data_IF_006934291904
#
_entry.id   IF_006934291904
#
_cell.length_a   1.000
_cell.length_b   1.000
_cell.length_c   1.000
_cell.angle_alpha   90.00
_cell.angle_beta   90.00
_cell.angle_gamma   90.00
#
_symmetry.space_group_name_H-M   'P 1'
#
loop_
_entity.id
_entity.type
_entity.pdbx_description
1 polymer ?
#
# COMPACT_ATOMS: atom_id res chain seq x y z
N UNK A 1 5.07 58.22 12.65
CA UNK A 1 6.06 57.26 12.62
C UNK A 1 4.84 55.83 13.18
N UNK A 2 4.40 54.74 12.74
CA UNK A 2 3.28 54.13 12.70
C UNK A 2 4.46 52.73 13.89
N UNK A 3 3.94 52.57 14.53
CA UNK A 3 4.89 51.50 15.62
C UNK A 3 4.38 50.11 15.08
N UNK A 4 5.11 49.38 14.16
CA UNK A 4 4.77 47.87 14.13
C UNK A 4 5.00 46.95 15.35
N UNK A 5 3.95 46.69 15.65
CA UNK A 5 3.89 45.22 16.72
C UNK A 5 4.18 44.25 16.20
N UNK A 6 5.36 44.05 16.43
CA UNK A 6 5.56 42.36 16.57
C UNK A 6 4.89 41.46 16.75
N UNK A 7 4.33 40.26 16.39
CA UNK A 7 4.02 39.35 17.18
C UNK A 7 5.15 38.54 17.65
N UNK A 8 5.14 38.39 18.98
CA UNK A 8 5.35 37.78 19.71
C UNK A 8 5.44 36.18 19.75
N UNK A 9 6.66 35.26 18.93
CA UNK A 9 6.19 34.07 18.70
C UNK A 9 6.07 33.15 19.81
N UNK A 10 5.32 32.47 19.96
CA UNK A 10 4.85 31.52 21.06
C UNK A 10 5.96 30.38 21.64
N UNK A 11 6.36 30.66 22.47
CA UNK A 11 7.32 29.74 22.97
C UNK A 11 6.58 28.51 22.92
N UNK A 12 7.80 27.39 22.41
CA UNK A 12 7.37 26.15 22.33
C UNK A 12 7.17 25.77 23.90
N UNK A 13 5.63 25.35 24.34
CA UNK A 13 5.59 24.71 25.64
C UNK A 13 5.95 23.39 26.00
N UNK A 14 6.75 23.59 26.91
CA UNK A 14 7.80 22.34 27.66
C UNK A 14 6.54 21.31 27.73
N UNK A 15 6.67 20.09 27.42
CA UNK A 15 6.00 18.92 28.40
C UNK A 15 6.50 18.84 29.39
N UNK A 16 5.65 18.89 30.45
CA UNK A 16 5.41 18.44 32.26
C UNK A 16 6.08 17.25 32.29
N UNK A 17 7.00 16.76 32.92
CA UNK A 17 7.44 15.76 33.05
C UNK A 17 7.13 14.49 33.32
N UNK A 18 5.63 14.52 34.35
CA UNK A 18 4.58 13.86 34.58
C UNK A 18 3.65 13.28 33.17
N UNK A 19 3.67 14.47 32.30
CA UNK A 19 3.06 14.15 30.94
C UNK A 19 3.63 13.33 30.04
N UNK A 20 5.02 13.70 30.17
CA UNK A 20 6.31 13.09 29.39
C UNK A 20 5.90 11.26 29.82
N UNK A 21 5.98 11.31 31.23
CA UNK A 21 5.88 9.77 31.38
C UNK A 21 4.55 8.93 31.07
N UNK A 22 3.66 9.52 31.33
CA UNK A 22 2.02 9.13 30.54
C UNK A 22 2.20 8.79 29.08
N UNK A 23 2.42 9.66 28.23
CA UNK A 23 3.08 9.44 26.91
C UNK A 23 3.24 8.61 26.67
N UNK A 24 4.86 8.39 27.16
CA UNK A 24 5.73 7.08 27.33
C UNK A 24 4.87 5.78 27.25
N UNK A 25 4.55 5.45 28.31
CA UNK A 25 3.16 4.55 28.68
C UNK A 25 2.49 4.30 27.66
N UNK A 26 1.49 5.34 27.55
CA UNK A 26 0.36 5.15 26.78
C UNK A 26 0.82 4.37 24.81
N UNK A 27 2.34 5.16 24.87
CA UNK A 27 3.12 4.44 23.54
C UNK A 27 3.46 2.86 23.57
N UNK A 28 4.03 2.47 24.39
CA UNK A 28 4.29 1.28 25.06
C UNK A 28 2.94 0.10 24.78
N UNK A 29 2.01 0.75 25.34
CA UNK A 29 0.42 0.11 24.58
C UNK A 29 0.02 0.46 23.61
N UNK A 30 0.36 1.25 22.75
CA UNK A 30 -0.04 0.94 21.53
C UNK A 30 0.62 0.58 20.78
N UNK A 31 2.29 0.45 20.63
CA UNK A 31 3.19 -0.60 20.24
C UNK A 31 2.56 -1.94 20.19
N UNK A 32 2.08 -2.09 21.33
CA UNK A 32 1.87 -3.87 21.62
C UNK A 32 0.49 -4.06 20.69
N UNK A 33 -0.16 -3.01 21.08
CA UNK A 33 -1.61 -3.23 20.18
C UNK A 33 -1.60 -2.98 18.76
N UNK A 34 -0.66 -2.35 18.05
CA UNK A 34 -0.14 -2.67 16.13
C UNK A 34 0.59 -4.02 16.09
N UNK A 35 1.39 -4.53 16.98
CA UNK A 35 2.30 -5.36 17.15
C UNK A 35 1.04 -6.96 16.83
N UNK A 36 0.11 -6.98 17.81
CA UNK A 36 -0.91 -7.60 17.75
C UNK A 36 -1.58 -7.54 16.39
N UNK A 37 -2.02 -6.88 15.94
CA UNK A 37 -3.35 -6.14 15.13
C UNK A 37 -2.08 -6.95 13.76
N UNK A 38 -0.94 -6.42 13.41
CA UNK A 38 0.09 -7.07 12.21
C UNK A 38 0.22 -8.60 12.07
N UNK A 39 0.43 -9.12 13.92
CA UNK A 39 0.37 -10.39 13.80
C UNK A 39 -0.75 -11.16 13.34
N UNK A 40 -2.09 -10.21 14.00
CA UNK A 40 -3.10 -11.24 13.17
C UNK A 40 -3.46 -11.03 11.56
N UNK A 41 -3.11 -10.13 11.48
CA UNK A 41 -2.99 -9.58 9.73
C UNK A 41 -2.13 -10.70 8.57
N UNK A 42 -1.01 -10.54 9.20
CA UNK A 42 -0.41 -12.24 8.65
C UNK A 42 -1.26 -13.29 8.95
N UNK A 43 -1.55 -14.15 10.15
CA UNK A 43 -1.62 -15.13 10.51
C UNK A 43 -3.21 -15.72 9.36
N UNK A 44 -3.69 -14.35 9.24
CA UNK A 44 -4.94 -14.47 8.22
C UNK A 44 -4.67 -15.20 6.92
N UNK A 45 -3.54 -14.91 6.45
CA UNK A 45 -2.58 -14.95 5.34
C UNK A 45 -2.37 -16.33 4.95
N UNK A 46 -1.99 -17.08 3.60
CA UNK A 46 -1.56 -17.88 3.58
C UNK A 46 -0.17 -18.08 2.74
N UNK A 47 0.95 -18.98 2.16
CA UNK A 47 1.71 -18.49 1.28
C UNK A 47 1.33 -18.21 0.07
N UNK A 48 0.01 -18.35 -0.46
CA UNK A 48 -0.58 -18.17 -1.67
C UNK A 48 -0.94 -17.03 -2.26
N UNK A 49 -1.31 -15.97 -0.79
CA UNK A 49 -1.41 -14.49 -0.75
C UNK A 49 -0.33 -13.75 -0.65
N UNK A 50 0.57 -14.27 -0.78
CA UNK A 50 1.75 -13.73 -1.12
C UNK A 50 2.94 -14.39 -2.30
N UNK A 51 3.49 -13.05 -2.84
CA UNK A 51 4.84 -13.60 -3.80
C UNK A 51 5.63 -12.88 -3.87
N UNK A 52 6.80 -13.15 -3.78
CA UNK A 52 8.39 -12.78 -3.79
C UNK A 52 8.63 -12.19 -5.15
N UNK A 53 8.49 -10.97 -5.18
CA UNK A 53 9.26 -9.69 -5.83
C UNK A 53 10.69 -9.85 -5.93
N UNK A 54 11.68 -10.72 -6.17
CA UNK A 54 13.34 -10.54 -6.47
C UNK A 54 13.14 -11.14 -4.57
N UNK A 55 13.41 -10.31 -3.10
CA UNK A 55 13.75 -10.70 -2.02
C UNK A 55 12.46 -10.11 -1.11
N UNK A 56 11.31 -9.49 -1.71
CA UNK A 56 10.54 -8.54 -1.17
C UNK A 56 9.15 -9.30 -0.99
N UNK A 57 8.64 -9.81 0.15
CA UNK A 57 7.06 -10.40 0.04
C UNK A 57 5.95 -9.05 -0.45
N UNK A 58 5.22 -9.14 -1.65
CA UNK A 58 4.52 -8.72 -2.02
C UNK A 58 3.12 -9.77 -1.54
N UNK A 59 2.09 -8.49 -0.85
CA UNK A 59 0.41 -9.31 -0.79
C UNK A 59 -0.33 -8.92 -1.89
N UNK A 60 -1.18 -9.87 -2.36
CA UNK A 60 -1.79 -10.37 -3.14
C UNK A 60 -3.24 -9.88 -2.56
N UNK A 61 -3.94 -9.29 -4.19
CA UNK A 61 -5.31 -9.34 -3.73
C UNK A 61 -6.29 -9.72 -2.81
N UNK A 62 -6.17 -11.15 -3.06
CA UNK A 62 -6.58 -12.10 -1.92
C UNK A 62 -6.26 -11.90 -0.46
N UNK A 63 -4.66 -11.67 -0.37
CA UNK A 63 -4.44 -11.44 0.99
C UNK A 63 -4.82 -10.25 2.00
N UNK A 64 -4.70 -9.64 0.95
CA UNK A 64 -5.34 -8.08 1.42
C UNK A 64 -7.03 -8.06 1.85
N UNK A 65 -8.19 -8.86 0.48
CA UNK A 65 -9.32 -8.47 1.00
C UNK A 65 -9.67 -9.67 2.09
N UNK A 66 -8.75 -11.28 2.16
CA UNK A 66 -8.81 -11.79 3.85
C UNK A 66 -8.72 -10.61 4.89
N UNK A 67 -7.64 -9.91 5.02
CA UNK A 67 -7.35 -8.81 5.65
C UNK A 67 -8.06 -7.93 6.42
N UNK A 68 -8.85 -7.21 5.09
CA UNK A 68 -9.91 -6.62 5.44
C UNK A 68 -11.03 -6.68 5.72
N UNK A 69 -11.23 -7.82 5.76
CA UNK A 69 -12.66 -8.33 6.36
C UNK A 69 -12.15 -8.85 7.67
N UNK A 70 -11.28 -9.56 8.45
CA UNK A 70 -10.92 -9.65 9.28
C UNK A 70 -10.85 -8.31 10.51
N UNK A 71 -10.66 -7.37 9.94
CA UNK A 71 -10.55 -5.95 10.60
C UNK A 71 -11.76 -4.85 10.32
N UNK A 72 -12.67 -5.73 9.51
CA UNK A 72 -13.79 -4.43 8.74
C UNK A 72 -13.90 -3.53 8.26
N UNK A 73 -12.23 -3.74 7.44
CA UNK A 73 -12.37 -2.94 6.64
C UNK A 73 -13.37 -2.56 5.63
N UNK A 74 -13.59 -1.16 5.26
CA UNK A 74 -14.35 -0.94 4.00
C UNK A 74 -14.17 0.01 3.15
N UNK A 75 -13.95 0.20 1.81
CA UNK A 75 -13.97 1.03 0.71
C UNK A 75 -14.91 1.73 0.04
N UNK A 76 -14.91 2.70 -0.67
CA UNK A 76 -15.81 3.19 -1.18
C UNK A 76 -15.76 4.18 -2.18
N UNK A 77 -16.45 5.04 -2.87
CA UNK A 77 -15.98 6.26 -3.75
C UNK A 77 -15.23 5.61 -5.38
N UNK A 78 -14.74 4.79 -5.31
CA UNK A 78 -14.27 4.45 -5.70
C UNK A 78 -14.43 4.66 -7.78
N UNK A 79 -13.14 5.82 -7.65
CA UNK A 79 -12.92 6.05 -9.23
C UNK A 79 -11.68 5.94 -10.39
N UNK A 80 -12.21 5.58 -11.60
CA UNK A 80 -10.50 4.75 -12.07
C UNK A 80 -10.72 5.83 -13.41
N UNK A 81 -9.78 6.82 -13.14
CA UNK A 81 -9.08 7.91 -14.66
C UNK A 81 -8.20 7.15 -15.16
N UNK A 82 -8.34 7.54 -16.77
CA UNK A 82 -7.67 7.22 -17.66
C UNK A 82 -7.18 8.17 -18.64
N UNK A 83 -5.88 8.16 -18.49
CA UNK A 83 -5.32 9.17 -19.39
C UNK A 83 -4.61 8.57 -20.28
N UNK A 84 -4.45 8.94 -21.66
CA UNK A 84 -3.88 9.33 -22.76
C UNK A 84 -2.45 9.80 -22.64
N UNK A 85 -1.27 9.45 -22.60
CA UNK A 85 -0.04 9.67 -22.62
C UNK A 85 0.94 9.27 -24.04
N UNK A 86 1.74 10.06 -24.15
CA UNK A 86 3.02 9.46 -25.66
C UNK A 86 4.07 10.26 -25.19
N UNK A 87 5.26 9.07 -25.67
CA UNK A 87 6.71 9.49 -25.42
C UNK A 87 7.21 8.94 -26.58
N UNK A 88 8.25 9.00 -26.52
CA UNK A 88 9.33 8.54 -28.04
C UNK A 88 9.01 6.81 -28.36
N UNK A 89 8.22 6.51 -27.84
CA UNK A 89 8.15 4.77 -27.60
C UNK A 89 6.92 5.10 -28.12
N UNK A 90 6.18 5.92 -28.39
CA UNK A 90 4.56 6.14 -29.24
C UNK A 90 3.29 6.20 -27.93
N UNK A 91 2.08 6.14 -28.07
CA UNK A 91 1.06 6.43 -27.19
C UNK A 91 0.94 5.52 -26.15
N UNK A 92 0.27 5.55 -25.16
CA UNK A 92 0.00 4.47 -23.80
C UNK A 92 -1.00 5.09 -22.86
N UNK A 93 -1.53 4.32 -22.41
CA UNK A 93 -2.61 4.39 -21.30
C UNK A 93 -2.40 4.28 -19.78
N UNK A 94 -2.64 5.49 -18.96
CA UNK A 94 -2.11 5.11 -17.65
C UNK A 94 -3.69 5.33 -16.69
N UNK A 95 -3.71 4.45 -16.17
CA UNK A 95 -5.19 4.36 -14.93
C UNK A 95 -4.91 4.71 -13.82
N UNK A 96 -5.54 5.51 -13.19
CA UNK A 96 -5.21 5.38 -11.83
C UNK A 96 -6.71 5.71 -11.06
N UNK A 97 -6.36 4.67 -10.10
CA UNK A 97 -7.68 4.63 -9.19
C UNK A 97 -7.40 5.17 -7.84
N UNK A 98 -8.63 5.60 -7.45
CA UNK A 98 -9.15 6.32 -6.23
C UNK A 98 -9.93 5.82 -5.23
N UNK A 99 -9.60 5.28 -3.95
CA UNK A 99 -10.80 4.90 -3.16
C UNK A 99 -10.60 5.87 -1.71
N UNK A 100 -11.38 5.59 -1.02
CA UNK A 100 -11.44 5.68 0.48
C UNK A 100 -11.86 4.81 1.15
N UNK A 101 -10.83 4.64 2.64
CA UNK A 101 -11.09 3.44 2.77
C UNK A 101 -11.34 3.57 4.31
N UNK A 102 -11.77 2.90 5.12
CA UNK A 102 -12.37 3.37 6.40
C UNK A 102 -12.31 2.12 7.07
N UNK A 103 -11.99 2.08 8.68
CA UNK A 103 -11.14 1.56 10.09
C UNK A 103 -12.00 1.88 11.01
N UNK A 104 -12.90 1.60 11.49
CA UNK A 104 -13.85 2.46 12.26
C UNK A 104 -14.20 4.18 12.49
N UNK A 105 -13.54 4.90 12.77
CA UNK A 105 -13.53 6.37 12.90
C UNK A 105 -12.50 6.68 11.99
N UNK A 106 -11.56 6.17 11.55
CA UNK A 106 -10.26 6.55 11.00
C UNK A 106 -10.93 6.14 9.42
N UNK A 107 -10.30 7.19 8.35
CA UNK A 107 -10.49 6.91 7.23
C UNK A 107 -9.34 7.72 6.50
N UNK A 108 -8.98 6.93 5.47
CA UNK A 108 -7.99 7.54 4.41
C UNK A 108 -8.37 7.59 2.94
N UNK A 109 -7.40 8.08 1.98
CA UNK A 109 -7.89 7.87 0.30
C UNK A 109 -6.33 7.13 -0.08
N UNK A 110 -6.59 6.00 -1.05
CA UNK A 110 -5.59 5.57 -1.24
C UNK A 110 -5.75 5.61 -2.85
N UNK A 111 -4.26 5.28 -3.14
CA UNK A 111 -4.32 5.48 -4.37
C UNK A 111 -3.61 4.14 -5.43
N UNK A 112 -4.12 3.42 -6.53
CA UNK A 112 -3.57 2.60 -7.27
C UNK A 112 -3.08 2.93 -8.72
N UNK A 113 -2.60 2.63 -9.07
CA UNK A 113 -2.10 2.96 -10.52
C UNK A 113 -1.10 1.47 -11.48
N UNK A 114 -1.75 1.76 -12.94
CA UNK A 114 -0.76 0.91 -13.58
C UNK A 114 -1.57 1.72 -15.09
N UNK A 115 -0.01 0.75 -15.98
CA UNK A 115 0.16 1.72 -17.10
C UNK A 115 -0.07 0.53 -17.86
N UNK A 116 -0.47 0.60 -18.96
CA UNK A 116 -0.35 -0.48 -20.51
C UNK A 116 1.48 -0.74 -20.55
N UNK A 117 1.89 0.44 -20.37
CA UNK A 117 3.81 0.19 -20.59
C UNK A 117 4.24 -0.73 -19.39
N UNK A 118 3.73 -1.19 -18.29
CA UNK A 118 4.05 -1.76 -17.60
C UNK A 118 4.21 -3.22 -17.71
N UNK A 119 5.80 -3.76 -16.81
CA UNK A 119 6.87 -4.96 -17.56
C UNK A 119 5.51 -6.27 -17.47
N UNK A 120 4.25 -6.11 -17.12
CA UNK A 120 3.33 -6.89 -16.68
C UNK A 120 2.43 -6.91 -18.26
N UNK A 121 2.78 -6.02 -18.64
CA UNK A 121 1.32 -5.86 -19.84
C UNK A 121 2.26 -5.11 -21.20
N UNK A 122 3.13 -4.54 -21.06
CA UNK A 122 3.58 -3.59 -22.22
C UNK A 122 4.57 -4.94 -22.65
N UNK A 123 5.40 -5.47 -22.01
CA UNK A 123 6.54 -6.09 -22.32
C UNK A 123 6.37 -7.70 -22.82
N UNK A 124 7.08 -7.85 -23.90
CA UNK A 124 6.75 -9.78 -23.97
C UNK A 124 8.37 -10.13 -24.73
N UNK A 125 9.15 -11.06 -23.98
CA UNK A 125 10.60 -11.67 -24.08
C UNK A 125 11.76 -10.22 -24.53
N UNK A 126 11.17 -9.06 -23.42
CA UNK A 126 12.23 -7.81 -24.08
C UNK A 126 11.82 -6.83 -25.03
N UNK A 127 10.53 -7.16 -25.53
CA UNK A 127 10.34 -5.74 -26.80
C UNK A 127 8.82 -5.34 -25.87
N UNK A 128 8.71 -4.06 -26.53
CA UNK A 128 7.46 -3.22 -26.31
C UNK A 128 6.59 -4.03 -27.32
N UNK A 129 4.84 -4.22 -26.58
CA UNK A 129 4.04 -4.79 -27.51
C UNK A 129 3.54 -3.83 -27.83
N UNK A 130 3.12 -3.80 -28.75
CA UNK A 130 1.55 -2.67 -29.77
C UNK A 130 1.01 -2.39 -28.86
N UNK A 131 0.02 -0.97 -28.91
CA UNK A 131 -1.03 -0.98 -27.68
C UNK A 131 -2.11 -1.77 -28.11
N UNK A 132 -2.70 -1.89 -29.48
CA UNK A 132 -4.15 -2.92 -29.45
C UNK A 132 -3.60 -4.40 -29.17
N UNK A 133 -2.48 -5.08 -28.57
CA UNK A 133 -2.38 -6.00 -28.43
C UNK A 133 -2.11 -6.26 -26.65
N UNK A 134 -2.37 -5.17 -25.88
CA UNK A 134 -2.45 -4.99 -24.47
C UNK A 134 -3.97 -5.05 -24.03
N UNK A 135 -4.26 -6.02 -22.95
CA UNK A 135 -5.70 -5.70 -22.73
C UNK A 135 -5.67 -5.29 -21.62
N UNK A 136 -6.66 -4.06 -22.43
CA UNK A 136 -6.78 -2.31 -21.30
C UNK A 136 -7.58 -2.90 -20.26
N UNK A 137 -8.74 -4.21 -20.41
CA UNK A 137 -9.11 -4.69 -18.89
C UNK A 137 -8.51 -4.96 -17.96
N UNK A 138 -7.49 -5.63 -17.95
CA UNK A 138 -6.49 -6.20 -17.36
C UNK A 138 -5.45 -5.00 -16.58
N UNK A 139 -5.38 -4.17 -17.46
CA UNK A 139 -4.50 -3.10 -16.46
C UNK A 139 -5.52 -2.16 -16.18
N UNK A 140 -6.67 -2.08 -16.02
CA UNK A 140 -8.00 -1.41 -15.31
C UNK A 140 -7.45 -1.64 -13.74
N UNK A 141 -7.88 -3.19 -13.93
CA UNK A 141 -8.19 -4.02 -12.53
C UNK A 141 -7.06 -4.29 -11.92
N UNK A 142 -6.14 -3.96 -12.44
CA UNK A 142 -4.41 -4.02 -12.19
C UNK A 142 -4.11 -2.69 -11.33
N UNK A 143 -4.87 -1.55 -11.74
CA UNK A 143 -4.79 -0.54 -11.15
C UNK A 143 -5.98 -0.14 -9.78
N UNK A 144 -7.28 -0.73 -10.23
CA UNK A 144 -7.79 -1.47 -9.04
C UNK A 144 -7.36 -1.86 -7.78
N UNK A 145 -6.34 -2.91 -8.30
CA UNK A 145 -5.75 -4.58 -7.29
C UNK A 145 -4.84 -2.97 -6.61
N UNK A 146 -4.33 -2.71 -7.53
CA UNK A 146 -3.10 -1.60 -6.40
C UNK A 146 -3.79 -1.16 -5.53
N UNK A 147 -4.94 0.19 -5.83
CA UNK A 147 -5.57 0.87 -5.25
C UNK A 147 -6.37 0.31 -3.29
N UNK A 148 -6.74 -1.36 -3.57
CA UNK A 148 -7.25 -1.91 -2.55
C UNK A 148 -5.91 -2.36 -1.68
N UNK A 149 -5.07 -2.99 -2.51
CA UNK A 149 -3.65 -3.26 -1.67
C UNK A 149 -3.02 -2.05 -0.93
N UNK A 150 -3.00 -0.77 -1.38
CA UNK A 150 -2.57 0.60 -0.86
C UNK A 150 -3.19 0.91 0.54
N UNK A 151 -4.74 0.70 0.25
CA UNK A 151 -5.44 1.07 1.18
C UNK A 151 -5.47 0.12 2.67
N UNK A 152 -5.93 -0.92 2.11
CA UNK A 152 -5.59 -1.87 2.90
C UNK A 152 -4.38 -1.62 4.26
N UNK A 153 -3.00 -2.16 3.44
CA UNK A 153 -1.50 -1.95 4.15
C UNK A 153 -1.60 -0.50 4.48
N UNK A 154 -2.21 0.44 4.33
CA UNK A 154 -1.99 1.53 5.24
C UNK A 154 -2.48 1.67 6.10
N UNK A 155 -3.83 1.60 6.39
CA UNK A 155 -4.51 1.46 7.49
C UNK A 155 -4.46 0.74 8.79
N UNK A 156 -3.45 -0.24 8.44
CA UNK A 156 -3.04 -1.42 9.30
C UNK A 156 -1.62 -1.40 9.42
N UNK A 157 -0.85 -0.66 8.74
CA UNK A 157 0.57 -0.54 8.96
C UNK A 157 1.55 -1.52 8.40
N UNK A 158 0.97 -2.15 6.97
CA UNK A 158 1.48 -3.73 6.91
C UNK A 158 2.76 -3.59 5.58
N UNK A 159 3.28 -2.18 5.53
CA UNK A 159 4.34 -1.68 4.97
C UNK A 159 5.68 -2.23 5.43
N UNK A 160 6.54 -2.60 3.82
CA UNK A 160 8.00 -3.22 4.66
C UNK A 160 7.77 -4.40 5.31
N UNK A 161 7.24 -5.58 5.11
CA UNK A 161 6.88 -6.62 5.79
C UNK A 161 8.53 -7.37 5.54
N UNK A 162 9.14 -7.85 6.22
CA UNK A 162 9.95 -9.44 6.15
C UNK A 162 9.90 -10.61 5.62
N UNK A 163 10.45 -11.34 5.19
CA UNK A 163 10.72 -12.98 5.24
C UNK A 163 10.52 -13.30 6.61
N UNK A 164 11.16 -13.14 7.95
CA UNK A 164 11.27 -13.42 8.65
C UNK A 164 9.60 -12.77 9.89
N UNK A 165 9.12 -11.47 9.83
CA UNK A 165 7.82 -11.19 9.77
C UNK A 165 6.64 -12.59 9.33
N UNK A 166 6.88 -12.97 7.92
CA UNK A 166 6.02 -13.85 7.45
C UNK A 166 6.08 -14.96 8.64
N UNK A 167 7.57 -15.66 8.17
CA UNK A 167 7.86 -16.73 9.03
C UNK A 167 7.55 -16.80 10.57
N UNK A 168 7.34 -15.74 11.09
CA UNK A 168 7.04 -15.65 12.60
C UNK A 168 5.66 -15.95 12.97
N UNK A 169 4.75 -15.49 11.80
CA UNK A 169 3.56 -15.44 11.71
C UNK A 169 2.96 -16.79 11.30
N UNK A 170 3.80 -17.96 10.99
CA UNK A 170 3.64 -19.18 10.47
C UNK A 170 3.30 -19.77 8.80
N UNK A 171 3.62 -18.25 8.46
CA UNK A 171 3.59 -18.78 6.86
C UNK A 171 4.67 -19.61 6.04
N UNK A 172 4.75 -20.33 5.22
CA UNK A 172 5.76 -21.34 4.80
C UNK A 172 6.62 -20.54 3.55
N UNK A 173 7.45 -20.09 3.53
CA UNK A 173 8.05 -18.94 3.09
C UNK A 173 8.59 -19.88 1.85
N UNK A 174 9.09 -21.18 1.44
CA UNK A 174 9.57 -21.85 0.63
C UNK A 174 8.44 -22.74 -0.11
N UNK A 175 7.36 -22.12 -0.08
CA UNK A 175 5.82 -22.16 -0.35
C UNK A 175 5.42 -20.91 -1.26
N UNK A 176 5.87 -20.02 -1.20
CA UNK A 176 5.60 -18.83 -2.12
C UNK A 176 5.82 -18.64 -3.35
N UNK A 177 5.36 -18.11 -3.90
CA UNK A 177 6.10 -18.03 -5.72
C UNK A 177 6.42 -16.89 -5.31
N UNK A 178 8.01 -17.09 -6.36
CA UNK A 178 9.25 -16.46 -6.59
C UNK A 178 8.79 -15.69 -8.14
N UNK A 179 8.76 -14.46 -8.40
CA UNK A 179 9.02 -13.49 -9.14
C UNK A 179 10.16 -13.37 -9.30
N UNK A 180 11.10 -12.96 -10.52
CA UNK A 180 12.26 -12.67 -10.62
C UNK A 180 12.30 -11.73 -12.33
N UNK A 181 12.65 -10.69 -12.35
CA UNK A 181 12.73 -9.93 -13.45
C UNK A 181 14.07 -10.09 -13.97
N UNK A 182 14.07 -10.26 -15.15
CA UNK A 182 15.39 -10.26 -16.17
C UNK A 182 16.35 -8.91 -15.93
N UNK A 183 17.34 -9.19 -15.25
CA UNK A 183 17.84 -7.84 -16.05
C UNK A 183 18.23 -7.15 -16.91
N UNK A 184 17.47 -5.92 -17.67
CA UNK A 184 17.77 -5.63 -18.70
C UNK A 184 18.45 -4.23 -18.87
#
# INVERSE_FOLDING_TARGET
MKQEVIPVAKEPTLIEHDALVELAEKSEKRIEAVKKIIRAALRITNHRDWVLIGSEPYLTASGAEKVARLFGISWYDMKIEEEEREDEKGKFFMFTCKAKFRLGETEIEAVGTSSTRSKFFGWVKGKLRELHEVDIPSVKKTAMTNCILNGVKRLLGLRNLTLEDLKSAGISIDKITRVTFKEG
#
